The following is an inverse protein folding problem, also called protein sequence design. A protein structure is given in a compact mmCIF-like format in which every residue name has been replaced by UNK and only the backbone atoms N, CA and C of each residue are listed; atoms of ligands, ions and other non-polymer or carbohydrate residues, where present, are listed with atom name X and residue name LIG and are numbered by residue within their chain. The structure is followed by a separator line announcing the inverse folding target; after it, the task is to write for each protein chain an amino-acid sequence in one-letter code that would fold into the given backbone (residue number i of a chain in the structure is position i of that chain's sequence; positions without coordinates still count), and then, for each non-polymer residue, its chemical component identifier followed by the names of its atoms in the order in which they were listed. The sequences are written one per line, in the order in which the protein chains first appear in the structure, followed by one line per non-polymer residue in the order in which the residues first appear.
data_IF_074107285629
#
_entry.id   IF_074107285629
#
_cell.length_a   1.000
_cell.length_b   1.000
_cell.length_c   1.000
_cell.angle_alpha   90.00
_cell.angle_beta   90.00
_cell.angle_gamma   90.00
#
_symmetry.space_group_name_H-M   'P 1'
#
loop_
_entity.id
_entity.type
_entity.pdbx_description
1 polymer ?
#
# COMPACT_ATOMS: atom_id res chain seq x y z
N UNK A 1 -26.34 9.23 -9.23
CA UNK A 1 -25.85 9.65 -7.38
C UNK A 1 -24.38 9.55 -8.21
N UNK A 2 -23.77 10.45 -8.37
CA UNK A 2 -22.46 10.36 -9.33
C UNK A 2 -21.38 10.04 -8.61
N UNK A 3 -20.56 8.53 -8.71
CA UNK A 3 -19.59 7.80 -8.15
C UNK A 3 -18.62 8.16 -7.82
N UNK A 4 -18.07 9.09 -6.87
CA UNK A 4 -17.19 9.72 -6.70
C UNK A 4 -15.83 8.57 -6.46
N UNK A 5 -16.00 7.39 -6.61
CA UNK A 5 -15.08 6.48 -6.60
C UNK A 5 -14.10 6.66 -8.05
N UNK A 6 -14.73 7.09 -8.96
CA UNK A 6 -14.41 6.70 -10.54
C UNK A 6 -13.17 8.07 -10.88
N UNK A 7 -13.07 8.86 -10.25
CA UNK A 7 -12.00 10.29 -9.95
C UNK A 7 -10.24 9.87 -9.33
N UNK A 8 -10.41 8.88 -8.37
CA UNK A 8 -9.00 8.66 -7.97
C UNK A 8 -8.61 7.72 -8.12
N UNK A 9 -7.76 7.46 -9.06
CA UNK A 9 -6.57 6.19 -9.30
C UNK A 9 -5.37 6.17 -8.10
N UNK A 10 -5.78 4.76 -7.09
CA UNK A 10 -4.55 4.91 -6.44
C UNK A 10 -3.62 3.82 -6.92
N UNK A 11 -3.51 3.61 -7.91
CA UNK A 11 -1.96 2.87 -9.19
C UNK A 11 -1.33 3.62 -9.66
N UNK A 12 -1.84 5.45 -9.20
CA UNK A 12 -1.06 6.34 -9.80
C UNK A 12 0.51 6.35 -8.99
N UNK A 13 1.62 6.55 -9.84
CA UNK A 13 3.02 6.30 -9.12
C UNK A 13 3.58 7.76 -9.04
N UNK A 14 3.93 8.47 -8.15
CA UNK A 14 5.15 8.95 -8.07
C UNK A 14 5.99 8.78 -8.88
N UNK A 15 7.02 10.01 -9.54
CA UNK A 15 8.44 10.00 -9.86
C UNK A 15 8.91 9.34 -9.61
N UNK A 16 9.30 8.75 -8.40
CA UNK A 16 9.87 7.57 -7.70
C UNK A 16 9.46 5.97 -8.15
N UNK A 17 8.61 6.17 -8.53
CA UNK A 17 7.19 4.69 -8.84
C UNK A 17 6.60 4.31 -7.56
N UNK A 18 6.84 5.05 -7.12
CA UNK A 18 5.79 4.61 -5.00
C UNK A 18 4.02 4.83 -5.49
N UNK A 19 4.08 3.40 -5.23
CA UNK A 19 2.44 3.65 -5.41
C UNK A 19 1.78 5.04 -3.82
N UNK A 20 0.30 5.13 -4.40
CA UNK A 20 -0.11 6.05 -3.13
C UNK A 20 -0.19 5.59 -1.47
N UNK A 21 -0.66 4.05 -1.66
CA UNK A 21 -0.78 3.06 -0.91
C UNK A 21 0.59 3.03 0.17
N UNK A 22 1.35 2.84 -0.22
CA UNK A 22 3.03 2.87 0.10
C UNK A 22 3.50 4.42 0.75
N UNK A 23 3.51 5.66 -0.02
CA UNK A 23 3.36 6.83 0.65
C UNK A 23 2.83 6.96 1.72
N UNK A 24 1.46 6.25 1.80
CA UNK A 24 0.76 6.82 2.91
C UNK A 24 1.19 5.60 4.11
N UNK A 25 1.32 4.37 4.13
CA UNK A 25 2.35 3.76 5.02
C UNK A 25 3.96 4.13 5.81
N UNK A 26 4.23 4.80 4.40
CA UNK A 26 5.50 5.14 5.00
C UNK A 26 5.40 7.00 6.04
N UNK A 27 4.29 7.59 5.33
CA UNK A 27 4.32 8.40 6.30
C UNK A 27 3.83 8.32 7.76
N UNK A 28 2.74 7.12 7.84
CA UNK A 28 2.83 6.57 9.12
C UNK A 28 3.17 5.81 9.74
N UNK A 29 4.80 5.54 9.34
CA UNK A 29 5.99 4.55 10.05
C UNK A 29 5.36 3.59 10.07
N UNK A 30 4.50 2.63 9.33
CA UNK A 30 4.17 1.35 9.09
C UNK A 30 2.77 1.10 9.72
N UNK A 31 2.67 2.24 10.62
CA UNK A 31 1.26 2.22 11.81
C UNK A 31 -0.13 2.46 10.82
N UNK A 32 -0.62 0.82 11.15
CA UNK A 32 -2.34 0.93 10.35
C UNK A 32 -2.93 0.36 11.23
N UNK A 33 -3.20 0.83 12.52
CA UNK A 33 -3.95 0.32 13.65
C UNK A 33 -5.12 0.71 13.35
N UNK A 34 -6.29 0.14 13.40
CA UNK A 34 -7.83 1.05 13.34
C UNK A 34 -8.16 2.07 14.34
N UNK A 35 -7.02 2.34 15.23
CA UNK A 35 -7.21 3.41 16.05
C UNK A 35 -6.56 4.86 15.63
N UNK A 36 -6.14 4.63 14.35
CA UNK A 36 -5.42 5.91 13.86
C UNK A 36 -6.06 6.36 12.72
N UNK A 37 -5.76 7.79 12.59
CA UNK A 37 -6.34 8.09 11.70
C UNK A 37 -5.68 7.80 10.04
N UNK A 38 -4.66 7.24 10.45
CA UNK A 38 -3.63 6.48 9.23
C UNK A 38 -4.18 5.50 8.61
N UNK A 39 -4.24 4.58 9.69
CA UNK A 39 -4.92 3.28 9.50
C UNK A 39 -5.92 3.18 9.03
N UNK A 40 -7.36 3.73 9.06
CA UNK A 40 -8.26 4.10 8.86
C UNK A 40 -8.00 4.71 7.17
N UNK A 41 -7.36 5.57 6.88
CA UNK A 41 -6.66 6.25 5.38
C UNK A 41 -6.48 4.86 4.99
N UNK A 42 -5.18 3.80 5.61
CA UNK A 42 -4.89 2.69 4.48
C UNK A 42 -6.07 1.48 4.45
N UNK A 43 -6.75 1.67 5.07
CA UNK A 43 -7.76 0.50 5.30
C UNK A 43 -9.17 0.72 4.23
N UNK A 44 -9.05 2.34 4.23
CA UNK A 44 -10.12 2.62 3.04
C UNK A 44 -9.91 3.04 2.05
N UNK A 45 -8.25 3.19 1.36
CA UNK A 45 -7.70 3.06 0.34
C UNK A 45 -8.05 1.72 -0.39
N UNK A 46 -7.17 0.76 0.42
CA UNK A 46 -7.51 -0.93 0.35
C UNK A 46 -9.30 -0.89 -0.33
N UNK A 47 -9.87 -0.86 1.07
CA UNK A 47 -11.80 -0.73 0.26
C UNK A 47 -11.85 -0.46 -0.88
N UNK A 48 -11.55 1.10 -0.80
CA UNK A 48 -11.66 1.46 -2.15
C UNK A 48 -11.08 1.48 -3.61
N UNK A 49 -10.13 0.08 -3.57
CA UNK A 49 -9.44 -0.80 -4.50
C UNK A 49 -7.72 -0.56 -4.73
N UNK A 50 -7.07 0.27 -4.29
CA UNK A 50 -6.07 0.13 -4.41
C UNK A 50 -5.45 -0.89 -3.53
N UNK A 51 -4.30 -1.26 -5.19
CA UNK A 51 -3.39 -2.64 -5.27
C UNK A 51 -2.47 -2.86 -3.90
N UNK A 52 -2.96 -3.66 -3.22
CA UNK A 52 -1.73 -4.75 -2.17
C UNK A 52 -0.82 -4.76 -2.41
N UNK A 53 -0.54 -5.21 -4.04
CA UNK A 53 0.03 -6.02 -4.96
C UNK A 53 1.22 -5.09 -5.66
N UNK A 54 0.85 -3.99 -5.27
CA UNK A 54 1.55 -2.73 -6.07
C UNK A 54 3.30 -3.13 -6.13
N UNK A 55 3.70 -3.04 -7.63
CA UNK A 55 5.52 -3.23 -7.53
C UNK A 55 6.27 -2.04 -7.97
N UNK A 56 7.19 -1.91 -7.37
CA UNK A 56 7.78 -0.69 -7.83
C UNK A 56 8.43 -1.26 -8.95
N UNK A 57 8.01 -0.27 -10.01
CA UNK A 57 8.85 -0.19 -11.97
C UNK A 57 10.19 -0.65 -12.08
N UNK A 58 11.35 0.27 -10.75
CA UNK A 58 12.58 -0.23 -11.41
C UNK A 58 13.44 -1.33 -10.44
N UNK A 59 12.89 -1.77 -9.48
CA UNK A 59 13.39 -2.67 -8.87
C UNK A 59 12.89 -3.65 -8.43
N UNK A 60 11.49 -4.01 -9.14
CA UNK A 60 10.27 -4.77 -8.88
C UNK A 60 10.19 -5.53 -7.61
N UNK A 61 10.32 -4.48 -6.67
CA UNK A 61 9.83 -4.52 -5.32
C UNK A 61 8.20 -4.37 -5.13
N UNK A 62 7.80 -5.27 -4.74
CA UNK A 62 6.39 -5.41 -4.09
C UNK A 62 6.29 -4.70 -3.25
N UNK A 63 5.15 -4.10 -2.82
CA UNK A 63 4.35 -3.21 -1.64
C UNK A 63 5.10 -4.36 -0.27
N UNK A 64 4.78 -5.26 -0.24
CA UNK A 64 5.26 -6.17 0.79
C UNK A 64 6.66 -6.38 0.89
N UNK A 65 7.51 -6.12 -0.17
CA UNK A 65 9.25 -6.19 0.06
C UNK A 65 9.75 -4.25 0.40
N UNK A 66 8.99 -3.56 0.17
CA UNK A 66 9.02 -2.19 0.57
C UNK A 66 8.83 -2.32 2.33
N UNK A 67 7.40 -2.74 2.54
CA UNK A 67 7.36 -2.56 4.09
C UNK A 67 8.13 -3.73 4.68
N UNK A 68 8.40 -4.54 4.76
CA UNK A 68 9.58 -5.73 5.37
C UNK A 68 11.18 -5.12 5.69
N UNK A 69 11.63 -4.32 4.46
CA UNK A 69 12.54 -3.56 4.09
C UNK A 69 13.01 -2.56 4.87
N UNK A 70 11.49 -1.55 5.45
CA UNK A 70 11.07 -0.83 6.77
C UNK A 70 11.35 -1.26 7.40
N UNK A 71 11.33 -2.64 8.29
CA UNK A 71 10.48 -2.68 9.54
C UNK A 71 8.98 -2.95 9.93
N UNK A 72 8.33 -2.65 8.77
CA UNK A 72 7.09 -2.59 9.18
C UNK A 72 6.14 -3.39 9.37
N UNK A 73 6.42 -4.44 10.53
CA UNK A 73 5.65 -5.62 10.22
C UNK A 73 3.76 -5.64 10.33
N UNK A 74 3.67 -4.46 11.10
CA UNK A 74 2.05 -4.14 11.55
C UNK A 74 1.73 -3.86 9.81
N UNK A 75 2.13 -3.50 8.67
CA UNK A 75 2.13 -2.99 7.45
C UNK A 75 1.61 -4.16 6.49
N UNK A 76 3.06 -5.39 7.06
CA UNK A 76 3.21 -6.82 6.18
C UNK A 76 2.02 -7.34 6.56
N UNK A 77 1.63 -7.60 7.82
CA UNK A 77 0.54 -8.10 8.66
C UNK A 77 -0.73 -7.70 7.92
N UNK A 78 -1.08 -6.76 7.56
CA UNK A 78 -2.06 -6.02 7.33
C UNK A 78 -2.67 -6.00 5.37
N UNK A 79 -0.97 -6.54 4.73
CA UNK A 79 -1.04 -5.99 3.23
C UNK A 79 -1.24 -7.71 3.16
N UNK A 80 -1.01 -8.79 4.13
CA UNK A 80 -1.21 -10.51 3.79
C UNK A 80 -2.55 -10.87 3.82
N UNK A 81 -3.08 -9.85 5.16
CA UNK A 81 -4.81 -10.24 5.45
C UNK A 81 -5.41 -10.06 4.38
N UNK A 82 -4.96 -8.87 3.39
CA UNK A 82 -5.59 -8.23 2.12
C UNK A 82 -5.78 -8.76 1.16
N UNK A 83 -4.62 -9.86 1.32
CA UNK A 83 -4.25 -10.70 -0.32
C UNK A 83 -2.65 -10.09 -0.93
N UNK A 84 -2.30 -9.50 -0.28
CA UNK A 84 -0.74 -9.33 -1.04
C UNK A 84 0.23 -10.87 -1.07
N UNK A 85 0.17 -11.22 -2.10
CA UNK A 85 1.77 -12.26 -2.70
C UNK A 85 3.01 -11.65 -1.72
N UNK A 86 2.77 -12.94 -0.94
CA UNK A 86 4.23 -13.07 0.06
C UNK A 86 5.30 -13.60 -0.97
N UNK A 87 5.06 -14.41 -2.22
CA UNK A 87 5.85 -14.85 -2.64
C UNK A 87 6.40 -14.65 -4.57
N UNK A 88 6.28 -13.01 -4.20
CA UNK A 88 6.92 -11.93 -5.28
C UNK A 88 8.06 -12.28 -5.61
N UNK A 89 8.94 -12.64 -6.32
CA UNK A 89 10.38 -12.02 -6.54
C UNK A 89 10.34 -11.00 -7.33
N UNK A 90 11.57 -9.94 -6.48
CA UNK A 90 12.15 -8.51 -7.01
C UNK A 90 13.02 -9.33 -8.10
N UNK A 91 13.58 -8.60 -8.45
CA UNK A 91 14.88 -8.35 -9.77
C UNK A 91 16.37 -7.89 -9.16
#
# INVERSE_FOLDING_TARGET
MLERSDLINFEKRNSDGNSALWLVIKASAGNVAESTQSGDLVRNMVKLGASVNSVHPSSQDSLLHTCARAGFEEACLFLLDNGAFANVTNR
#
